data_IF_403909949332
#
_entry.id   IF_403909949332
#
_cell.length_a   1.000
_cell.length_b   1.000
_cell.length_c   1.000
_cell.angle_alpha   90.00
_cell.angle_beta   90.00
_cell.angle_gamma   90.00
#
_symmetry.space_group_name_H-M   'P 1'
#
loop_
_entity.id
_entity.type
_entity.pdbx_description
1 polymer ?
#
# COMPACT_ATOMS: atom_id res chain seq x y z
N UNK A 1 -4.09 -6.85 -7.24
CA UNK A 1 -5.33 -6.26 -6.06
C UNK A 1 -4.93 -6.79 -4.74
N UNK A 2 -4.68 -8.02 -4.53
CA UNK A 2 -3.85 -8.66 -3.58
C UNK A 2 -2.87 -7.99 -2.46
N UNK A 3 -1.77 -7.63 -3.33
CA UNK A 3 -0.39 -6.53 -3.07
C UNK A 3 -0.99 -5.78 -2.42
N UNK A 4 -1.98 -5.01 -3.24
CA UNK A 4 -2.51 -3.59 -2.58
C UNK A 4 -3.38 -3.93 -1.12
N UNK A 5 -4.37 -4.93 -0.92
CA UNK A 5 -5.17 -5.31 -0.20
C UNK A 5 -4.05 -5.47 1.16
N UNK A 6 -2.73 -6.98 0.88
CA UNK A 6 -2.33 -6.85 1.92
C UNK A 6 -0.84 -6.17 2.21
N UNK A 7 -0.62 -5.12 1.46
CA UNK A 7 0.14 -3.89 1.95
C UNK A 7 -0.50 -3.09 2.33
N UNK A 8 -1.54 -2.78 1.98
CA UNK A 8 -2.59 -1.40 2.72
C UNK A 8 -2.39 -1.82 4.29
N UNK A 9 -2.85 -3.15 4.69
CA UNK A 9 -3.25 -3.67 5.84
C UNK A 9 -2.13 -3.57 7.07
N UNK A 10 -0.78 -4.16 6.59
CA UNK A 10 0.44 -4.49 6.75
C UNK A 10 1.04 -2.90 6.78
N UNK A 11 0.84 -1.75 6.30
CA UNK A 11 1.40 -0.44 6.43
C UNK A 11 0.21 -0.04 7.70
N UNK A 12 -1.08 -0.10 7.86
CA UNK A 12 -2.02 0.06 8.77
C UNK A 12 -1.45 -0.21 10.26
N UNK A 13 -1.28 -1.88 10.48
CA UNK A 13 -0.59 -2.57 11.26
C UNK A 13 1.25 -2.13 11.44
N UNK A 14 2.10 -1.70 10.63
CA UNK A 14 2.88 -0.61 11.02
C UNK A 14 2.84 0.27 11.85
N UNK A 15 1.84 0.94 11.16
CA UNK A 15 1.64 2.80 11.88
C UNK A 15 1.13 2.69 13.03
N UNK A 16 -0.03 1.82 13.44
CA UNK A 16 -0.32 1.46 14.88
C UNK A 16 0.56 1.08 15.51
N UNK A 17 1.66 -0.27 15.50
CA UNK A 17 2.19 -0.77 16.29
C UNK A 17 1.64 -2.00 17.48
N UNK A 18 0.17 -2.15 17.24
CA UNK A 18 -0.58 -2.41 18.65
C UNK A 18 0.16 -3.82 18.98
N UNK A 19 1.61 -4.61 18.80
CA UNK A 19 2.12 -5.36 19.87
C UNK A 19 3.13 -4.37 20.58
N UNK A 20 3.15 -2.79 20.62
CA UNK A 20 4.09 -2.50 20.98
C UNK A 20 3.43 -1.57 22.28
N UNK A 21 4.19 -1.46 23.76
CA UNK A 21 3.84 -0.97 24.70
C UNK A 21 5.03 0.27 25.24
N UNK A 22 4.29 1.47 25.19
CA UNK A 22 5.59 2.37 25.84
C UNK A 22 5.67 2.90 27.66
N UNK A 23 6.94 3.03 27.78
CA UNK A 23 6.71 3.29 29.35
C UNK A 23 5.88 4.53 29.94
N UNK A 24 5.71 5.32 28.92
CA UNK A 24 5.42 6.87 29.05
C UNK A 24 4.25 7.04 28.42
N UNK A 25 3.22 5.99 28.27
CA UNK A 25 2.15 6.46 27.31
C UNK A 25 1.52 4.66 27.27
N UNK A 26 0.17 4.67 27.50
CA UNK A 26 -0.93 3.67 27.43
C UNK A 26 -1.07 3.04 26.33
N UNK A 27 -0.80 4.72 25.18
CA UNK A 27 -1.04 4.21 23.68
C UNK A 27 -0.10 3.94 22.90
N UNK A 28 0.03 2.47 22.32
CA UNK A 28 1.01 2.14 21.37
C UNK A 28 1.53 2.71 19.90
N UNK A 29 0.73 3.62 19.54
CA UNK A 29 1.26 4.43 18.20
C UNK A 29 1.42 5.83 18.79
N UNK A 30 1.77 5.94 20.22
CA UNK A 30 2.57 7.26 20.27
C UNK A 30 4.32 6.66 20.51
N UNK A 31 4.42 5.63 20.25
CA UNK A 31 6.08 5.05 20.68
C UNK A 31 6.53 5.84 19.07
N UNK A 32 7.67 6.55 19.33
CA UNK A 32 9.04 6.34 18.21
C UNK A 32 9.07 5.16 17.85
N UNK A 33 8.96 5.22 16.14
CA UNK A 33 8.90 3.89 15.55
C UNK A 33 10.41 3.56 15.59
N UNK A 34 9.91 1.97 15.99
CA UNK A 34 11.37 1.48 15.53
C UNK A 34 12.03 1.04 14.04
N UNK A 35 13.56 1.32 14.45
CA UNK A 35 14.19 1.63 13.05
C UNK A 35 13.38 0.10 11.78
N UNK A 36 13.53 -1.15 12.36
CA UNK A 36 13.10 -2.12 11.44
C UNK A 36 11.27 -2.24 11.33
N UNK A 37 10.93 -1.70 12.26
CA UNK A 37 9.09 -1.75 11.94
C UNK A 37 8.96 -0.48 10.81
N UNK A 38 9.88 1.01 10.74
CA UNK A 38 9.62 1.78 9.74
C UNK A 38 10.29 0.75 8.23
N UNK A 39 11.75 0.15 8.42
CA UNK A 39 11.68 -0.63 7.30
C UNK A 39 10.31 -1.27 6.42
N UNK A 40 9.79 -2.04 7.47
CA UNK A 40 8.77 -2.68 7.01
C UNK A 40 7.61 -2.43 6.33
N UNK A 41 6.80 -0.74 7.00
CA UNK A 41 6.12 0.12 6.37
C UNK A 41 6.59 0.29 5.07
N UNK A 42 7.92 0.94 5.02
CA UNK A 42 8.75 2.32 3.62
C UNK A 42 8.34 0.74 2.95
N UNK A 43 8.38 -0.51 2.82
CA UNK A 43 8.77 -1.91 1.50
C UNK A 43 7.21 -1.73 1.04
N UNK A 44 6.36 -2.07 2.23
CA UNK A 44 4.53 -2.20 2.10
C UNK A 44 4.62 -0.89 1.67
N UNK A 45 4.77 0.21 1.63
CA UNK A 45 4.36 1.88 0.72
C UNK A 45 4.79 1.40 -0.67
N UNK A 46 6.03 0.84 -0.67
CA UNK A 46 6.50 1.03 -1.88
C UNK A 46 5.82 -0.27 -2.91
N UNK A 47 5.27 -1.13 -2.16
CA UNK A 47 4.69 -2.72 -2.76
C UNK A 47 3.57 -1.98 -3.16
N UNK A 48 2.61 -1.25 -1.86
CA UNK A 48 1.91 -0.67 -2.93
C UNK A 48 1.61 0.38 -4.03
N UNK A 49 2.08 1.25 -3.62
CA UNK A 49 2.67 1.97 -4.56
C UNK A 49 2.71 1.72 -5.98
N UNK A 50 3.89 0.73 -6.29
CA UNK A 50 3.95 -0.24 -7.30
C UNK A 50 3.14 -0.61 -7.98
N UNK A 51 2.31 -1.68 -7.24
CA UNK A 51 0.96 -2.39 -7.59
C UNK A 51 -0.54 -1.36 -8.48
N UNK A 52 -0.45 -0.08 -7.74
CA UNK A 52 -1.58 0.69 -7.58
C UNK A 52 -0.69 1.09 -9.21
N UNK A 53 0.00 1.96 -9.58
CA UNK A 53 0.69 2.67 -10.64
C UNK A 53 0.89 1.32 -11.79
N UNK A 54 1.05 -0.03 -11.68
CA UNK A 54 0.84 -0.82 -12.54
C UNK A 54 -0.73 -1.20 -12.94
N UNK A 55 -1.05 -1.32 -11.89
CA UNK A 55 -3.09 -1.12 -12.41
C UNK A 55 -3.34 -0.19 -13.20
N UNK A 56 -3.41 0.88 -12.57
CA UNK A 56 -3.68 1.75 -12.93
C UNK A 56 -3.20 2.48 -14.66
N UNK A 57 -2.13 2.03 -14.95
CA UNK A 57 -1.34 1.77 -16.51
C UNK A 57 -2.16 1.06 -17.37
N UNK A 58 -2.08 -0.30 -16.67
CA UNK A 58 -2.94 -1.38 -17.31
C UNK A 58 -4.62 -1.10 -17.49
N UNK A 59 -5.29 -0.48 -17.00
CA UNK A 59 -6.42 0.40 -17.10
C UNK A 59 -6.83 0.75 -18.37
N UNK A 60 -5.83 2.11 -17.79
CA UNK A 60 -5.41 3.52 -19.06
C UNK A 60 -5.30 3.12 -20.34
N UNK A 61 -4.38 1.87 -20.65
CA UNK A 61 -4.16 1.40 -21.87
C UNK A 61 -5.15 0.67 -22.59
N UNK A 62 -5.99 -0.43 -21.80
CA UNK A 62 -7.41 -1.16 -22.07
C UNK A 62 -8.34 -0.05 -22.61
N UNK A 63 -8.21 1.02 -21.87
CA UNK A 63 -9.34 2.08 -21.73
C UNK A 63 -8.64 2.49 -23.54
N UNK A 64 -7.70 2.85 -23.88
CA UNK A 64 -7.26 3.47 -25.11
C UNK A 64 -7.15 2.60 -25.78
N UNK A 65 -7.58 0.95 -26.05
CA UNK A 65 -7.55 0.18 -27.29
C UNK A 65 -8.93 -0.10 -27.26
N UNK A 66 -10.25 0.11 -26.80
CA UNK A 66 -11.23 0.23 -26.61
C UNK A 66 -12.23 0.98 -28.02
N UNK A 67 -11.09 2.25 -28.16
CA UNK A 67 -11.75 3.16 -29.28
C UNK A 67 -11.35 2.46 -30.60
N UNK A 68 -10.64 1.35 -31.09
CA UNK A 68 -10.19 1.05 -32.16
C UNK A 68 -11.30 0.25 -32.81
N UNK A 69 -11.83 -1.30 -31.82
CA UNK A 69 -12.30 -2.10 -32.18
C UNK A 69 -14.08 -1.54 -32.78
N UNK A 70 -14.00 -0.22 -32.45
CA UNK A 70 -15.56 0.22 -32.56
C UNK A 70 -15.48 0.48 -34.12
N UNK A 71 -14.51 0.58 -34.79
CA UNK A 71 -14.54 1.65 -36.46
C UNK A 71 -14.89 0.87 -37.66
N UNK A 72 -15.01 -0.95 -37.07
CA UNK A 72 -15.21 -1.87 -38.27
C UNK A 72 -17.10 -2.86 -38.19
N UNK A 73 -18.05 -2.19 -37.83
CA UNK A 73 -18.66 -2.05 -37.42
C UNK A 73 -19.97 -1.48 -38.27
#
# INVERSE_FOLDING_TARGET
MAIIVIGSITSVIYLLQPWRTCDYDDTPTACAMLPADAAVLTVAMLAVGIAVFVTLAGVVQMNAQKPAEKTIE
#
